data_IF_226332963505
#
_entry.id   IF_226332963505
#
_cell.length_a   1.000
_cell.length_b   1.000
_cell.length_c   1.000
_cell.angle_alpha   90.00
_cell.angle_beta   90.00
_cell.angle_gamma   90.00
#
_symmetry.space_group_name_H-M   'P 1'
#
loop_
_entity.id
_entity.type
_entity.pdbx_description
1 polymer ?
#
# COMPACT_ATOMS: atom_id res chain seq x y z
N UNK A 1 4.79 6.13 -15.59
CA UNK A 1 5.18 5.82 -17.00
C UNK A 1 6.25 6.06 -17.24
N UNK A 2 7.31 7.27 -16.94
CA UNK A 2 8.30 7.13 -16.76
C UNK A 2 9.51 6.46 -16.03
N UNK A 3 9.17 5.48 -15.53
CA UNK A 3 9.98 4.92 -14.58
C UNK A 3 10.04 3.53 -15.40
N UNK A 4 9.02 2.86 -16.13
CA UNK A 4 8.35 1.96 -16.52
C UNK A 4 9.70 2.04 -18.39
N UNK A 5 9.80 2.87 -18.76
CA UNK A 5 10.85 3.36 -20.03
C UNK A 5 12.19 2.80 -19.26
N UNK A 6 12.59 2.51 -18.27
CA UNK A 6 13.98 2.10 -18.16
C UNK A 6 14.48 1.05 -17.42
N UNK A 7 12.81 0.10 -17.00
CA UNK A 7 13.22 -1.36 -16.87
C UNK A 7 12.50 -2.02 -17.37
N UNK A 8 12.69 -1.89 -18.55
CA UNK A 8 11.69 -2.78 -19.84
C UNK A 8 12.62 -4.23 -20.18
N UNK A 9 12.33 -5.32 -18.72
CA UNK A 9 12.89 -6.10 -18.92
C UNK A 9 11.65 -7.17 -19.55
N UNK A 10 11.52 -8.39 -19.90
CA UNK A 10 10.60 -8.89 -21.15
C UNK A 10 9.49 -9.53 -20.13
N UNK A 11 10.10 -9.51 -18.84
CA UNK A 11 8.86 -10.50 -17.48
C UNK A 11 8.06 -9.21 -16.79
N UNK A 12 7.88 -8.13 -17.10
CA UNK A 12 7.28 -6.94 -16.48
C UNK A 12 6.50 -6.41 -16.44
N UNK A 13 5.35 -6.68 -16.18
CA UNK A 13 3.83 -5.95 -16.94
C UNK A 13 3.48 -4.81 -16.33
N UNK A 14 3.39 -3.37 -16.84
CA UNK A 14 2.43 -2.69 -16.21
C UNK A 14 0.53 -2.55 -16.20
N UNK A 15 0.10 -2.75 -14.92
CA UNK A 15 -1.17 -3.13 -15.02
C UNK A 15 -2.48 -1.71 -14.51
N UNK A 16 -2.90 -0.99 -15.12
CA UNK A 16 -3.06 -0.21 -14.50
C UNK A 16 -4.75 -0.35 -14.08
N UNK A 17 -5.04 0.41 -12.87
CA UNK A 17 -5.87 -0.02 -11.94
C UNK A 17 -6.77 1.23 -11.23
N UNK A 18 -7.51 2.10 -12.03
CA UNK A 18 -8.29 3.18 -11.85
C UNK A 18 -9.28 3.36 -10.63
N UNK A 19 -9.77 2.04 -10.84
CA UNK A 19 -10.87 1.96 -10.29
C UNK A 19 -10.38 1.73 -8.26
N UNK A 20 -8.94 0.99 -8.10
CA UNK A 20 -9.12 0.54 -6.94
C UNK A 20 -9.03 1.35 -6.19
N UNK A 21 -8.08 2.38 -6.04
CA UNK A 21 -7.95 3.66 -4.64
C UNK A 21 -9.77 3.87 -4.55
N UNK A 22 -10.76 4.01 -5.54
CA UNK A 22 -12.10 4.45 -5.20
C UNK A 22 -12.62 3.26 -4.07
N UNK A 23 -12.53 1.99 -4.48
CA UNK A 23 -13.07 0.86 -4.31
C UNK A 23 -12.69 0.70 -2.44
N UNK A 24 -11.37 0.99 -2.09
CA UNK A 24 -11.03 0.55 -0.97
C UNK A 24 -11.16 1.98 -0.14
N UNK A 25 -11.16 3.06 -0.56
CA UNK A 25 -12.19 4.24 0.20
C UNK A 25 -13.32 4.58 0.59
N UNK A 26 -14.02 3.63 0.01
CA UNK A 26 -15.55 3.40 0.04
C UNK A 26 -15.53 2.29 0.50
N UNK A 27 -14.98 1.52 0.99
CA UNK A 27 -15.15 -0.14 1.66
C UNK A 27 -16.09 -0.93 0.19
N UNK A 28 -15.88 -0.83 -0.88
CA UNK A 28 -16.72 -1.39 -1.32
C UNK A 28 -15.63 -3.09 -2.04
N UNK A 29 -16.39 -3.99 -2.32
CA UNK A 29 -15.72 -5.14 -2.95
C UNK A 29 -14.74 -5.10 -4.16
N UNK A 30 -12.88 -5.12 -3.45
CA UNK A 30 -12.00 -5.19 -3.90
C UNK A 30 -11.82 -6.51 -4.97
N UNK A 31 -12.18 -7.70 -4.74
CA UNK A 31 -11.87 -8.62 -5.17
C UNK A 31 -12.25 -9.07 -6.10
N UNK A 32 -13.46 -8.77 -6.47
CA UNK A 32 -13.70 -8.85 -8.39
C UNK A 32 -13.95 -8.41 -8.80
N UNK A 33 -13.08 -7.10 -8.65
CA UNK A 33 -12.60 -5.91 -9.95
C UNK A 33 -10.75 -6.71 -9.84
N UNK A 34 -10.18 -6.78 -8.84
CA UNK A 34 -8.79 -7.46 -9.18
C UNK A 34 -8.74 -8.85 -9.63
N UNK A 35 -10.10 -9.72 -9.07
CA UNK A 35 -10.19 -10.59 -9.84
C UNK A 35 -9.92 -10.73 -11.96
N UNK A 36 -11.25 -9.75 -12.06
CA UNK A 36 -11.16 -9.41 -13.63
C UNK A 36 -9.83 -8.79 -14.10
N UNK A 37 -9.07 -7.81 -13.21
CA UNK A 37 -8.06 -7.19 -13.72
C UNK A 37 -6.86 -8.27 -13.60
N UNK A 38 -6.60 -8.73 -13.05
CA UNK A 38 -5.43 -9.91 -12.49
C UNK A 38 -5.57 -11.38 -12.71
N UNK A 39 -6.61 -12.06 -13.04
CA UNK A 39 -7.14 -13.57 -13.51
C UNK A 39 -5.55 -13.90 -14.25
N UNK A 40 -5.24 -13.21 -15.64
CA UNK A 40 -4.30 -13.82 -16.48
C UNK A 40 -2.65 -13.52 -15.89
N UNK A 41 -2.77 -12.66 -14.99
CA UNK A 41 -1.42 -12.48 -14.59
C UNK A 41 -1.29 -13.50 -13.08
N UNK A 42 -1.47 -14.62 -13.53
CA UNK A 42 -1.01 -15.73 -11.92
C UNK A 42 0.54 -16.52 -12.79
N UNK A 43 1.56 -16.34 -11.72
CA UNK A 43 2.60 -16.91 -11.96
C UNK A 43 3.72 -15.97 -11.86
N UNK A 44 3.08 -14.76 -11.70
CA UNK A 44 4.19 -13.33 -11.15
C UNK A 44 4.34 -13.74 -9.74
N UNK A 45 5.78 -13.30 -9.53
CA UNK A 45 6.19 -13.78 -7.86
C UNK A 45 6.12 -12.61 -7.23
N UNK A 46 6.14 -11.34 -7.86
CA UNK A 46 6.17 -10.25 -7.20
C UNK A 46 5.50 -9.13 -7.71
N UNK A 47 4.80 -8.19 -6.61
CA UNK A 47 3.92 -7.37 -7.20
C UNK A 47 3.98 -5.80 -6.19
N UNK A 48 4.69 -5.02 -7.44
CA UNK A 48 4.65 -3.78 -6.98
C UNK A 48 3.60 -2.73 -7.02
N UNK A 49 3.51 -1.91 -5.93
CA UNK A 49 2.00 -1.50 -5.36
C UNK A 49 2.80 0.07 -5.47
N UNK A 50 2.11 0.43 -6.61
CA UNK A 50 2.67 1.84 -6.97
C UNK A 50 1.55 3.13 -6.87
N UNK A 51 0.85 2.91 -5.73
CA UNK A 51 -0.23 3.85 -5.04
C UNK A 51 -0.01 3.27 -3.64
N UNK A 52 -0.44 4.51 -2.65
CA UNK A 52 -0.71 4.84 -1.00
C UNK A 52 -1.87 3.80 -0.87
N UNK A 53 -2.58 3.24 -1.64
CA UNK A 53 -3.99 2.77 -1.37
C UNK A 53 -3.71 1.50 -1.30
N UNK A 54 -2.56 1.45 -2.23
CA UNK A 54 -2.60 -0.43 -2.92
C UNK A 54 -2.39 -1.20 -1.69
N UNK A 55 -1.57 -1.40 -0.87
CA UNK A 55 -1.29 -1.75 -0.14
C UNK A 55 -2.41 -2.56 0.82
N UNK A 56 -3.76 -1.73 1.25
CA UNK A 56 -4.72 -2.16 1.62
C UNK A 56 -5.07 -3.28 0.73
N UNK A 57 -5.11 -3.66 -0.37
CA UNK A 57 -5.85 -4.28 -1.00
C UNK A 57 -4.99 -5.83 -1.33
N UNK A 58 -3.22 -6.34 -0.52
CA UNK A 58 -2.98 -7.16 -0.39
C UNK A 58 -3.39 -8.54 -0.64
N UNK A 59 -4.57 -8.15 0.46
CA UNK A 59 -5.15 -9.85 0.97
C UNK A 59 -5.82 -10.31 -0.50
N UNK A 60 -6.69 -8.82 -1.19
CA UNK A 60 -7.66 -9.58 -2.35
C UNK A 60 -6.53 -9.84 -3.44
N UNK A 61 -5.47 -9.27 -3.53
CA UNK A 61 -4.80 -9.46 -4.33
C UNK A 61 -4.12 -10.87 -4.59
N UNK A 62 -3.89 -11.26 -3.38
CA UNK A 62 -3.08 -12.73 -2.68
C UNK A 62 -3.70 -13.73 -3.00
N UNK A 63 -5.61 -13.54 -2.99
CA UNK A 63 -6.41 -13.80 -3.64
C UNK A 63 -6.78 -14.46 -4.90
N UNK A 64 -6.30 -13.70 -5.86
CA UNK A 64 -6.42 -14.14 -7.36
C UNK A 64 -5.36 -14.56 -7.34
N UNK A 65 -3.66 -13.85 -7.12
CA UNK A 65 -2.59 -14.41 -7.67
C UNK A 65 -1.73 -15.42 -7.26
N UNK A 66 -2.24 -15.84 -5.91
CA UNK A 66 -1.40 -16.71 -4.91
C UNK A 66 -0.42 -16.02 -4.09
N UNK A 67 0.60 -16.72 -3.56
CA UNK A 67 1.28 -15.98 -3.05
C UNK A 67 2.70 -15.25 -3.75
N UNK A 68 2.72 -14.13 -3.63
CA UNK A 68 3.44 -13.03 -4.02
C UNK A 68 4.00 -12.15 -2.96
N UNK A 69 5.23 -11.79 -3.39
CA UNK A 69 6.07 -11.06 -2.84
C UNK A 69 5.25 -9.37 -3.11
N UNK A 70 5.19 -8.63 -1.81
CA UNK A 70 4.94 -6.95 -2.07
C UNK A 70 5.84 -6.44 -2.49
N UNK A 71 6.31 -5.47 -3.04
CA UNK A 71 7.21 -4.10 -3.25
C UNK A 71 6.00 -2.91 -3.07
N UNK A 72 6.81 -1.92 -2.16
CA UNK A 72 5.82 -0.67 -1.59
C UNK A 72 6.66 0.18 -1.45
N UNK A 73 6.56 1.67 -1.08
CA UNK A 73 7.36 2.82 -0.19
C UNK A 73 7.80 2.97 0.30
N UNK A 74 6.43 1.81 1.64
CA UNK A 74 6.46 1.94 2.84
C UNK A 74 7.46 1.73 3.86
N UNK A 75 8.52 0.62 3.36
CA UNK A 75 9.41 0.43 4.05
C UNK A 75 11.20 1.92 4.02
N UNK A 76 10.83 2.20 2.43
CA UNK A 76 11.59 3.13 1.99
C UNK A 76 11.28 4.13 3.54
N UNK A 77 10.31 4.70 3.36
CA UNK A 77 10.13 6.18 4.24
C UNK A 77 10.07 5.99 5.53
N UNK A 78 9.80 5.07 5.88
CA UNK A 78 9.63 4.53 7.40
C UNK A 78 11.17 4.19 7.67
N UNK A 79 12.09 3.59 6.85
CA UNK A 79 14.01 3.92 6.97
C UNK A 79 14.48 5.49 7.07
N UNK A 80 13.66 6.14 5.78
CA UNK A 80 14.17 7.51 6.06
C UNK A 80 14.00 8.56 7.06
N UNK A 81 12.51 8.46 7.77
CA UNK A 81 12.17 9.11 8.64
C UNK A 81 13.39 8.97 9.77
N UNK A 82 12.97 7.56 10.13
CA UNK A 82 13.72 6.66 10.77
C UNK A 82 15.54 7.46 11.33
N UNK A 83 15.86 7.48 9.71
CA UNK A 83 17.39 7.99 10.18
C UNK A 83 17.27 9.34 9.95
N UNK A 84 16.83 10.58 9.46
CA UNK A 84 16.72 11.84 10.09
C UNK A 84 16.34 11.73 11.34
N UNK A 85 15.56 11.17 11.97
CA UNK A 85 14.75 11.66 13.40
C UNK A 85 16.01 10.85 14.56
N UNK A 86 16.88 10.04 13.87
CA UNK A 86 18.07 9.39 14.74
C UNK A 86 19.28 10.35 14.24
N UNK A 87 20.00 10.72 13.22
CA UNK A 87 20.72 11.48 13.13
C UNK A 87 20.52 12.84 13.69
N UNK A 88 19.42 13.61 13.75
CA UNK A 88 19.11 14.84 14.70
C UNK A 88 18.94 14.35 16.38
N UNK A 89 19.48 13.53 16.88
CA UNK A 89 19.05 12.60 18.23
C UNK A 89 18.19 13.16 18.85
N UNK A 90 16.48 13.31 17.88
CA UNK A 90 15.10 13.50 17.92
C UNK A 90 14.23 12.23 18.33
N UNK A 91 14.74 10.79 18.23
CA UNK A 91 13.98 10.08 18.83
C UNK A 91 13.43 9.49 20.14
N UNK A 92 12.22 9.57 20.18
CA UNK A 92 11.88 9.48 21.29
C UNK A 92 12.53 8.10 22.15
N UNK A 93 12.88 8.75 23.40
CA UNK A 93 13.54 7.87 24.47
C UNK A 93 13.20 7.12 25.24
N UNK A 94 11.68 7.51 25.71
CA UNK A 94 10.60 7.27 26.73
C UNK A 94 9.65 6.31 26.55
N UNK A 95 9.74 5.44 25.06
CA UNK A 95 8.74 4.32 24.75
C UNK A 95 7.48 4.95 25.07
N UNK A 96 6.81 6.14 24.80
CA UNK A 96 5.47 6.25 25.50
C UNK A 96 5.62 7.33 23.82
N UNK A 97 4.53 7.11 23.31
CA UNK A 97 4.32 8.04 22.03
C UNK A 97 2.49 8.40 22.11
N UNK A 98 2.36 9.72 21.23
CA UNK A 98 0.83 9.86 21.08
C UNK A 98 0.98 9.58 19.74
N UNK A 99 -0.65 9.30 18.93
CA UNK A 99 -0.56 9.73 17.71
C UNK A 99 -2.56 10.52 17.82
N UNK A 100 -2.33 11.55 17.07
CA UNK A 100 -3.29 12.54 16.74
C UNK A 100 -3.47 12.45 15.26
N UNK A 101 -4.80 12.05 14.58
CA UNK A 101 -5.30 12.20 13.62
C UNK A 101 -6.13 13.71 13.10
N UNK A 102 -5.29 14.13 12.64
CA UNK A 102 -6.70 15.43 11.81
C UNK A 102 -6.94 15.24 10.36
N UNK A 103 -8.45 14.92 10.72
CA UNK A 103 -8.95 15.02 9.35
C UNK A 103 -10.13 15.50 9.62
N UNK A 104 -10.84 16.01 7.75
CA UNK A 104 -11.95 17.17 7.78
C UNK A 104 -13.06 16.83 8.58
N UNK A 105 -13.41 15.76 8.96
CA UNK A 105 -14.33 15.41 10.09
C UNK A 105 -14.61 14.08 10.54
N UNK A 106 -15.26 14.14 11.71
CA UNK A 106 -15.29 12.73 12.37
C UNK A 106 -15.58 10.94 11.95
N UNK A 107 -15.77 11.11 10.65
CA UNK A 107 -16.32 10.13 9.57
C UNK A 107 -14.56 9.74 9.54
N UNK A 108 -14.13 10.34 8.61
CA UNK A 108 -13.08 10.23 8.14
C UNK A 108 -12.08 9.62 9.04
N UNK A 109 -12.01 10.70 10.59
CA UNK A 109 -10.87 10.05 11.17
C UNK A 109 -11.00 8.69 11.85
N UNK A 110 -12.49 8.43 12.31
CA UNK A 110 -12.61 6.85 12.53
C UNK A 110 -12.29 6.09 11.74
N UNK A 111 -12.78 6.26 9.78
CA UNK A 111 -12.54 5.16 8.74
C UNK A 111 -10.25 5.19 9.25
N UNK A 112 -9.64 6.33 8.87
CA UNK A 112 -8.39 6.07 9.46
C UNK A 112 -8.37 5.24 10.30
N UNK A 113 -8.33 5.29 11.88
CA UNK A 113 -8.13 4.93 12.78
C UNK A 113 -8.71 3.12 13.01
N UNK A 114 -9.75 2.98 12.30
CA UNK A 114 -9.99 1.43 11.80
C UNK A 114 -8.84 0.85 10.73
N UNK A 115 -8.61 1.85 9.60
CA UNK A 115 -7.69 1.20 8.76
C UNK A 115 -6.37 0.91 9.45
N UNK A 116 -5.69 2.03 10.67
CA UNK A 116 -4.94 1.41 11.37
C UNK A 116 -4.63 0.40 12.41
N UNK A 117 -5.87 -0.04 13.09
CA UNK A 117 -5.80 -1.27 13.81
C UNK A 117 -6.23 -2.20 13.59
N UNK A 118 -6.10 -2.58 11.62
CA UNK A 118 -6.70 -3.36 11.35
C UNK A 118 -5.09 -4.01 10.45
N UNK A 119 -4.32 -3.27 10.28
CA UNK A 119 -3.16 -3.25 9.71
C UNK A 119 -1.80 -2.88 10.78
N UNK A 120 -1.82 -2.42 11.49
CA UNK A 120 -0.92 -2.10 12.57
C UNK A 120 -0.96 -2.54 13.99
#
# INVERSE_FOLDING_TARGET
>A
KELFKNYKTKNCVLVEAPLLASLIENNKDTYSYLNDLLKDYKGYEVVVLGCTHFPLAKNAITKVLGNVTFVDGSHGIKNRVYNLLNNDNNLNKNNKGSMHIIAPNKNTENKIMSIIKENF
#
